data_IF_804709487547
#
_entry.id   IF_804709487547
#
_cell.length_a   1.000
_cell.length_b   1.000
_cell.length_c   1.000
_cell.angle_alpha   90.00
_cell.angle_beta   90.00
_cell.angle_gamma   90.00
#
_symmetry.space_group_name_H-M   'P 1'
#
loop_
_entity.id
_entity.type
_entity.pdbx_description
1 polymer ?
#
# COMPACT_ATOMS: atom_id res chain seq x y z
N UNK A 1 7.90 -3.41 16.70
CA UNK A 1 8.97 -3.20 16.02
C UNK A 1 7.97 -2.16 15.04
N UNK A 2 8.24 -1.57 14.19
CA UNK A 2 7.63 -0.09 13.49
C UNK A 2 8.26 -0.07 11.70
N UNK A 3 7.68 0.22 11.36
CA UNK A 3 7.54 0.79 9.88
C UNK A 3 8.53 2.10 9.91
N UNK A 4 9.43 1.59 8.81
CA UNK A 4 10.35 3.42 8.38
C UNK A 4 9.54 4.06 7.84
N UNK A 5 9.41 5.39 8.30
CA UNK A 5 8.68 6.89 8.06
C UNK A 5 9.26 7.57 7.73
N UNK A 6 8.61 8.96 6.87
CA UNK A 6 9.02 9.96 6.83
C UNK A 6 8.07 11.19 7.34
N UNK A 7 8.73 12.07 7.95
CA UNK A 7 7.56 12.58 8.60
C UNK A 7 7.91 14.09 7.67
N UNK A 8 6.57 15.14 7.43
CA UNK A 8 6.86 16.25 6.87
C UNK A 8 5.83 17.37 7.24
N UNK A 9 6.11 18.66 7.17
CA UNK A 9 5.46 19.77 7.65
C UNK A 9 5.24 19.50 9.35
N UNK A 10 5.59 18.86 10.51
CA UNK A 10 5.58 18.29 11.46
C UNK A 10 5.54 19.77 12.62
N UNK A 11 5.74 20.86 12.06
CA UNK A 11 5.43 22.41 12.83
C UNK A 11 3.97 22.73 12.40
N UNK A 12 3.49 22.19 11.42
CA UNK A 12 1.87 22.93 11.35
C UNK A 12 1.04 21.60 12.70
N UNK A 13 -0.02 22.37 12.96
CA UNK A 13 -0.73 21.79 13.73
C UNK A 13 -2.41 21.33 12.97
N UNK A 14 -3.03 20.07 13.73
CA UNK A 14 -4.11 19.97 12.50
C UNK A 14 -3.94 18.11 12.66
N UNK A 15 -4.95 17.77 11.67
CA UNK A 15 -4.64 16.30 11.84
C UNK A 15 -4.01 16.03 10.62
N UNK A 16 -2.91 14.49 11.09
CA UNK A 16 -1.95 14.12 10.22
C UNK A 16 -2.88 13.40 9.02
N UNK A 17 -1.85 13.96 7.62
CA UNK A 17 -1.92 12.87 6.71
C UNK A 17 -1.04 11.88 6.63
N UNK A 18 -1.48 10.45 6.82
CA UNK A 18 -0.79 9.61 6.71
C UNK A 18 -0.87 8.75 5.54
N UNK A 19 0.21 8.31 4.54
CA UNK A 19 0.32 8.20 3.41
C UNK A 19 0.81 6.79 2.92
N UNK A 20 0.17 5.89 2.68
CA UNK A 20 0.48 4.32 2.19
C UNK A 20 0.67 4.29 0.62
N UNK A 21 1.55 4.10 0.24
CA UNK A 21 1.96 3.66 -1.28
C UNK A 21 1.68 2.10 -1.94
N UNK A 22 1.56 2.10 -3.35
CA UNK A 22 1.27 1.12 -4.19
C UNK A 22 2.36 -0.23 -3.93
N UNK A 23 1.62 -1.03 -4.20
CA UNK A 23 3.03 -2.53 -4.67
C UNK A 23 4.18 -1.41 -5.47
N UNK A 24 5.40 -2.27 -5.16
CA UNK A 24 6.59 -1.40 -5.95
C UNK A 24 7.18 -0.15 -5.30
N UNK A 25 5.98 0.47 -4.76
CA UNK A 25 5.97 1.83 -4.08
C UNK A 25 7.32 1.92 -2.93
N UNK A 26 7.52 3.17 -2.41
CA UNK A 26 8.11 3.59 -1.66
C UNK A 26 7.33 4.83 -1.00
N UNK A 27 8.07 5.63 -0.28
CA UNK A 27 7.29 6.60 0.84
C UNK A 27 7.96 8.08 -0.37
N UNK A 28 8.99 7.68 -0.95
CA UNK A 28 8.93 8.71 -2.30
C UNK A 28 7.93 9.42 -3.20
N UNK A 29 6.98 8.51 -3.48
CA UNK A 29 5.65 8.27 -5.12
C UNK A 29 4.80 9.78 -3.88
N UNK A 30 4.81 10.38 -2.84
CA UNK A 30 3.76 11.08 -2.12
C UNK A 30 4.68 12.32 -2.27
N UNK A 31 5.51 12.49 -2.52
CA UNK A 31 6.42 14.01 -2.63
C UNK A 31 5.78 15.49 -3.20
N UNK A 32 4.99 14.76 -4.53
CA UNK A 32 4.29 15.91 -5.50
C UNK A 32 3.02 16.30 -4.29
N UNK A 33 2.62 15.55 -4.06
CA UNK A 33 1.05 15.42 -3.35
C UNK A 33 0.99 16.51 -2.33
N UNK A 34 2.00 15.57 -1.42
CA UNK A 34 2.95 16.69 0.06
C UNK A 34 3.08 18.28 -0.16
N UNK A 35 3.63 18.45 -0.86
CA UNK A 35 3.92 19.72 -1.38
C UNK A 35 2.89 20.61 -1.64
N UNK A 36 1.28 19.82 -2.21
CA UNK A 36 0.00 20.62 -2.45
C UNK A 36 -0.78 20.74 -0.75
N UNK A 37 -0.17 19.72 -0.07
CA UNK A 37 -1.13 19.43 1.03
C UNK A 37 0.12 20.38 2.48
N UNK A 38 0.98 21.08 2.06
CA UNK A 38 1.90 21.49 2.98
C UNK A 38 1.69 22.09 4.31
N UNK A 39 -0.14 22.63 4.78
CA UNK A 39 -0.77 22.89 5.56
C UNK A 39 -0.88 21.94 6.62
N UNK A 40 -0.89 20.43 6.46
CA UNK A 40 -1.13 19.53 7.27
C UNK A 40 0.63 18.61 7.67
N UNK A 41 0.38 18.31 8.86
CA UNK A 41 1.40 17.44 9.27
C UNK A 41 1.73 16.30 8.61
N UNK A 42 2.29 15.61 7.87
CA UNK A 42 2.64 14.32 6.87
C UNK A 42 3.07 12.82 7.15
N UNK A 43 2.77 11.93 7.59
CA UNK A 43 3.74 10.86 7.64
C UNK A 43 3.89 10.09 6.89
N UNK A 44 4.33 9.48 5.70
CA UNK A 44 4.52 8.80 5.17
C UNK A 44 5.64 7.60 5.60
N UNK A 45 4.83 6.47 4.78
CA UNK A 45 4.96 5.26 5.40
C UNK A 45 6.19 3.88 4.44
N UNK A 46 6.87 3.39 4.70
CA UNK A 46 7.08 2.23 3.38
C UNK A 46 6.66 1.06 3.95
N UNK A 47 6.16 0.35 3.16
CA UNK A 47 5.02 -0.61 3.40
C UNK A 47 6.33 -1.79 3.82
N UNK A 48 5.68 -2.84 4.62
CA UNK A 48 6.66 -4.15 4.33
C UNK A 48 6.97 -4.89 3.07
N UNK A 49 8.54 -5.05 3.29
CA UNK A 49 9.37 -5.42 2.06
C UNK A 49 9.18 -4.60 0.91
N UNK A 50 8.82 -3.21 1.27
CA UNK A 50 9.35 -1.67 0.60
C UNK A 50 10.34 -0.71 1.08
N UNK A 51 10.95 0.01 0.31
CA UNK A 51 11.57 0.77 0.74
C UNK A 51 12.44 0.84 1.88
N UNK A 52 12.69 1.23 2.66
CA UNK A 52 13.52 1.07 4.42
C UNK A 52 12.57 0.43 5.36
N UNK A 53 11.31 -0.67 4.76
CA UNK A 53 10.75 -1.34 5.60
C UNK A 53 11.06 -2.83 4.65
N UNK A 54 11.93 -2.83 3.60
CA UNK A 54 12.15 -4.40 3.12
C UNK A 54 12.53 -5.52 4.25
N UNK A 55 13.51 -4.97 5.46
CA UNK A 55 13.54 -6.33 5.93
C UNK A 55 12.71 -6.96 6.74
N UNK A 56 11.01 -6.02 7.04
CA UNK A 56 9.88 -6.49 7.63
C UNK A 56 9.23 -6.87 6.65
N UNK A 57 8.55 -8.25 7.49
CA UNK A 57 7.62 -8.99 6.78
C UNK A 57 6.53 -9.09 7.59
N UNK A 58 5.27 -9.21 6.79
CA UNK A 58 4.06 -9.10 7.43
C UNK A 58 3.56 -10.65 7.01
N UNK A 59 2.54 -11.89 7.21
CA UNK A 59 2.15 -12.94 6.80
C UNK A 59 0.86 -12.73 6.53
N UNK A 60 -0.12 -11.65 6.79
CA UNK A 60 -1.52 -11.59 6.14
C UNK A 60 -1.92 -10.45 6.54
N UNK A 61 -3.31 -9.58 6.37
CA UNK A 61 -3.82 -7.80 6.51
C UNK A 61 -4.03 -7.86 8.19
N UNK A 62 -4.22 -8.80 9.03
CA UNK A 62 -4.38 -8.65 10.09
C UNK A 62 -2.62 -8.12 10.97
N UNK A 63 -1.90 -8.49 10.29
CA UNK A 63 -0.52 -8.09 11.20
C UNK A 63 0.08 -7.08 10.31
N UNK A 64 -0.66 -6.72 8.87
CA UNK A 64 -0.45 -5.51 8.67
C UNK A 64 -1.06 -4.80 9.48
N UNK A 65 -1.92 -4.61 9.21
CA UNK A 65 -2.86 -3.78 10.00
C UNK A 65 -2.69 -2.91 11.56
N UNK A 66 -2.25 -4.34 12.48
CA UNK A 66 -1.35 -4.77 13.80
C UNK A 66 0.00 -3.73 13.77
N UNK A 67 0.64 -3.44 12.67
CA UNK A 67 2.00 -3.16 12.52
C UNK A 67 1.89 -1.53 12.13
N UNK A 68 0.82 -1.28 11.15
CA UNK A 68 0.23 0.40 11.23
C UNK A 68 0.30 0.58 12.13
N UNK A 69 -1.02 0.38 13.35
CA UNK A 69 -1.43 0.99 14.42
C UNK A 69 -0.44 1.13 15.64
N UNK A 70 1.00 0.01 15.43
CA UNK A 70 2.02 -0.06 16.20
C UNK A 70 3.01 0.88 15.58
N UNK A 71 3.01 1.75 14.21
CA UNK A 71 3.67 2.59 13.72
C UNK A 71 3.33 4.03 14.07
N UNK A 72 1.71 4.01 14.20
CA UNK A 72 1.12 4.98 14.03
C UNK A 72 1.22 5.70 15.89
N UNK A 73 1.30 4.77 16.56
CA UNK A 73 1.82 4.91 18.24
C UNK A 73 2.82 4.85 18.52
N UNK A 74 3.85 4.97 17.58
CA UNK A 74 5.34 5.35 18.09
C UNK A 74 5.62 6.34 17.63
N UNK A 75 4.92 7.04 16.57
CA UNK A 75 4.95 8.45 16.53
C UNK A 75 4.03 9.34 17.39
N UNK A 76 3.08 9.11 18.40
CA UNK A 76 2.26 9.74 18.80
C UNK A 76 1.27 10.38 17.81
N UNK A 77 0.67 9.40 17.06
CA UNK A 77 -0.23 9.92 15.98
C UNK A 77 -1.72 9.57 16.02
N UNK A 78 -2.64 10.67 16.85
CA UNK A 78 -3.43 10.29 17.72
C UNK A 78 -4.62 11.16 16.72
N UNK A 79 -5.19 11.56 15.74
CA UNK A 79 -5.51 12.40 15.22
C UNK A 79 -5.53 12.42 13.67
N UNK A 80 -6.05 11.39 12.92
CA UNK A 80 -5.40 10.97 11.25
C UNK A 80 -5.80 10.77 10.11
N UNK A 81 -5.87 11.30 8.91
CA UNK A 81 -6.63 10.73 7.90
C UNK A 81 -5.49 9.80 7.22
N UNK A 82 -5.95 8.51 6.75
CA UNK A 82 -5.15 6.90 6.22
C UNK A 82 -5.51 7.57 4.49
N UNK A 83 -4.83 7.62 4.18
CA UNK A 83 -4.58 7.65 2.23
C UNK A 83 -4.01 7.01 1.89
N UNK A 84 -4.40 6.14 0.75
CA UNK A 84 -4.12 4.47 0.76
C UNK A 84 -3.97 4.95 -1.15
N UNK A 85 -3.34 4.40 -1.77
CA UNK A 85 -3.04 3.96 -3.35
C UNK A 85 -2.81 2.22 -3.77
N UNK A 86 -3.93 1.91 -4.83
CA UNK A 86 -3.46 1.06 -4.24
C UNK A 86 -3.58 -0.25 -3.32
N UNK A 87 -2.45 -0.98 -3.27
CA UNK A 87 -1.83 -1.87 -2.53
C UNK A 87 -2.42 -1.02 -0.77
N UNK A 88 -1.50 0.06 -0.72
CA UNK A 88 -1.84 0.84 0.33
C UNK A 88 -2.90 1.33 0.46
N UNK A 89 -4.11 1.53 -0.25
CA UNK A 89 -5.36 2.02 -0.52
C UNK A 89 -6.46 0.89 0.15
N UNK A 90 -6.02 -0.89 -0.12
CA UNK A 90 -6.47 -2.01 0.37
C UNK A 90 -6.02 -2.19 1.91
N UNK A 91 -4.89 -1.68 2.24
CA UNK A 91 -4.50 -1.84 3.45
C UNK A 91 -4.89 -1.02 4.55
N UNK A 92 -5.50 0.26 3.87
CA UNK A 92 -6.16 1.26 4.61
C UNK A 92 -7.98 0.88 4.76
N UNK A 93 -8.31 0.45 3.86
CA UNK A 93 -9.47 -0.19 3.80
C UNK A 93 -10.02 -1.12 4.97
N UNK A 94 -9.00 -2.17 4.42
CA UNK A 94 -8.83 -3.30 5.58
C UNK A 94 -8.64 -2.47 7.39
N UNK A 95 -7.43 -1.52 7.20
CA UNK A 95 -7.42 -1.05 8.86
C UNK A 95 -8.50 -0.53 8.92
N UNK A 96 -9.51 0.28 8.34
CA UNK A 96 -10.61 0.85 9.18
C UNK A 96 -11.74 -0.07 9.00
N UNK A 97 -11.86 -0.90 8.07
CA UNK A 97 -12.89 -1.87 9.03
C UNK A 97 -12.35 -3.24 10.08
N UNK A 98 -11.09 -3.57 10.44
CA UNK A 98 -10.81 -4.53 11.32
C UNK A 98 -9.81 -3.97 12.27
N UNK A 99 -9.08 -3.02 11.99
CA UNK A 99 -7.88 -2.92 13.17
C UNK A 99 -8.51 -1.64 13.97
N UNK A 100 -7.53 -1.70 14.76
CA UNK A 100 -7.61 -0.29 15.99
C UNK A 100 -7.57 1.04 15.11
N UNK A 101 -8.21 1.56 15.20
CA UNK A 101 -8.23 3.13 14.52
C UNK A 101 -9.04 4.16 15.24
N UNK A 102 -8.34 4.00 16.30
CA UNK A 102 -8.35 5.13 17.42
C UNK A 102 -7.52 6.52 16.94
N UNK A 103 -8.44 7.13 16.71
CA UNK A 103 -8.03 8.62 15.94
C UNK A 103 -8.02 9.22 14.42
N UNK A 104 -8.53 7.58 13.92
CA UNK A 104 -9.18 7.76 12.55
C UNK A 104 -10.27 9.02 12.00
N UNK A 105 -10.26 9.68 11.01
CA UNK A 105 -10.53 10.67 11.15
C UNK A 105 -11.30 10.86 9.70
N UNK A 106 -10.81 9.78 8.45
CA UNK A 106 -11.55 9.84 7.38
C UNK A 106 -10.57 8.84 6.25
N UNK A 107 -10.94 7.90 5.38
CA UNK A 107 -9.91 7.69 4.41
C UNK A 107 -10.26 7.92 3.28
N UNK A 108 -8.87 8.22 2.19
CA UNK A 108 -9.29 8.51 0.88
C UNK A 108 -8.28 7.33 0.26
N UNK A 109 -8.82 6.67 -1.20
CA UNK A 109 -8.39 5.35 -1.46
C UNK A 109 -8.38 6.00 -3.08
N UNK A 110 -7.02 5.59 -3.45
CA UNK A 110 -6.98 5.93 -4.85
C UNK A 110 -6.67 4.43 -5.72
N UNK A 111 -7.37 3.68 -6.22
CA UNK A 111 -6.94 2.44 -7.19
C UNK A 111 -7.35 1.64 -5.94
N UNK A 112 -7.78 1.44 -4.63
CA UNK A 112 -7.89 0.52 -4.14
C UNK A 112 -9.04 -0.71 -4.45
N UNK A 113 -9.05 -1.85 -4.35
CA UNK A 113 -10.05 -3.16 -4.49
C UNK A 113 -10.41 -3.49 -2.96
N UNK A 114 -11.98 -3.11 -2.47
CA UNK A 114 -12.45 -3.68 -2.05
C UNK A 114 -12.28 -5.33 -1.37
N UNK A 115 -11.92 -5.93 -2.24
CA UNK A 115 -11.99 -7.14 -2.16
C UNK A 115 -12.52 -8.15 -3.53
N UNK A 116 -11.83 -9.82 -3.44
CA UNK A 116 -13.25 -10.30 -4.26
C UNK A 116 -14.20 -11.04 -4.00
N UNK A 117 -15.41 -10.55 -4.43
CA UNK A 117 -16.72 -11.56 -3.64
C UNK A 117 -16.60 -13.07 -4.14
N UNK A 118 -16.30 -13.33 -4.91
CA UNK A 118 -16.32 -15.03 -5.38
C UNK A 118 -14.99 -15.58 -5.26
N UNK A 119 -15.41 -16.93 -5.03
CA UNK A 119 -14.23 -17.56 -4.47
C UNK A 119 -13.10 -18.01 -5.66
N UNK A 120 -13.72 -18.39 -6.53
CA UNK A 120 -13.28 -18.56 -7.94
C UNK A 120 -12.00 -17.70 -8.10
N UNK A 121 -12.77 -16.28 -8.19
CA UNK A 121 -11.79 -15.09 -8.67
C UNK A 121 -10.87 -14.97 -7.66
N UNK A 122 -11.06 -15.46 -6.27
CA UNK A 122 -10.08 -14.92 -5.31
C UNK A 122 -9.27 -16.35 -5.44
N UNK A 123 -9.21 -17.50 -5.96
CA UNK A 123 -8.44 -18.46 -5.93
C UNK A 123 -7.32 -18.33 -7.16
N UNK A 124 -7.89 -17.62 -8.19
CA UNK A 124 -7.94 -17.34 -9.84
C UNK A 124 -6.88 -15.91 -9.13
N UNK A 125 -7.12 -15.14 -8.57
CA UNK A 125 -5.58 -14.18 -7.95
C UNK A 125 -5.20 -14.46 -7.04
N UNK A 126 -4.88 -15.53 -6.41
CA UNK A 126 -3.85 -16.18 -5.62
C UNK A 126 -2.89 -16.78 -6.38
N UNK A 127 -3.18 -17.56 -7.70
CA UNK A 127 -2.42 -18.30 -8.67
C UNK A 127 -1.80 -17.41 -9.37
N UNK A 128 -2.50 -16.50 -9.70
CA UNK A 128 -1.62 -15.02 -10.37
C UNK A 128 -0.60 -14.18 -9.76
N UNK A 129 -0.96 -13.92 -8.50
CA UNK A 129 0.12 -13.58 -7.77
C UNK A 129 1.40 -14.22 -7.25
N UNK A 130 1.23 -15.85 -6.88
CA UNK A 130 2.22 -16.31 -7.03
C UNK A 130 2.87 -16.90 -8.77
N UNK A 131 2.66 -16.63 -9.37
CA UNK A 131 3.10 -16.80 -10.83
C UNK A 131 4.30 -15.43 -11.02
N UNK A 132 3.50 -14.30 -10.43
CA UNK A 132 4.44 -13.41 -10.89
C UNK A 132 5.13 -12.80 -9.38
N UNK A 133 5.44 -13.30 -8.00
CA UNK A 133 5.90 -13.41 -7.20
C UNK A 133 7.05 -14.59 -7.46
N UNK A 134 6.57 -15.73 -8.04
CA UNK A 134 7.85 -16.44 -8.56
C UNK A 134 8.58 -16.30 -9.06
N UNK A 135 8.25 -15.54 -10.59
CA UNK A 135 9.51 -14.20 -11.10
C UNK A 135 10.48 -13.70 -10.55
N UNK A 136 9.84 -12.63 -9.75
CA UNK A 136 10.37 -11.66 -9.08
C UNK A 136 11.48 -12.71 -8.15
N UNK A 137 11.18 -13.44 -7.88
CA UNK A 137 11.65 -14.37 -7.10
C UNK A 137 13.27 -14.84 -8.15
N UNK A 138 13.14 -15.31 -9.27
CA UNK A 138 14.02 -16.16 -9.86
C UNK A 138 14.28 -15.40 -11.19
N UNK A 139 14.16 -14.06 -11.84
CA UNK A 139 14.48 -13.80 -12.91
C UNK A 139 15.05 -12.52 -12.74
N UNK A 140 15.72 -11.51 -13.27
CA UNK A 140 16.38 -10.12 -13.33
C UNK A 140 15.20 -9.16 -13.02
N UNK A 141 15.36 -8.61 -12.30
CA UNK A 141 14.09 -7.32 -11.66
C UNK A 141 13.61 -6.84 -13.00
N UNK A 142 14.46 -6.19 -13.94
CA UNK A 142 14.29 -5.57 -14.91
C UNK A 142 13.60 -6.22 -16.30
N UNK A 143 13.72 -7.06 -15.80
CA UNK A 143 13.13 -7.92 -17.18
C UNK A 143 11.64 -8.29 -16.68
N UNK A 144 11.98 -8.68 -14.91
CA UNK A 144 10.24 -8.90 -14.62
C UNK A 144 9.12 -7.54 -14.50
N UNK A 145 9.87 -6.27 -13.96
CA UNK A 145 9.10 -5.28 -14.18
C UNK A 145 8.78 -4.71 -15.82
N UNK A 146 9.54 -4.95 -16.64
CA UNK A 146 9.54 -4.91 -18.12
C UNK A 146 8.11 -5.00 -18.13
N UNK A 147 7.77 -6.55 -18.11
CA UNK A 147 6.62 -7.44 -18.34
C UNK A 147 5.17 -6.94 -17.40
N UNK A 148 5.64 -6.66 -16.19
CA UNK A 148 4.96 -6.20 -15.12
C UNK A 148 4.03 -5.30 -16.00
N UNK A 149 4.74 -3.68 -16.58
CA UNK A 149 4.04 -2.79 -16.90
C UNK A 149 3.26 -3.19 -18.39
N UNK A 150 3.65 -4.67 -18.77
CA UNK A 150 2.53 -4.71 -19.85
C UNK A 150 1.44 -5.69 -19.85
N UNK A 151 0.80 -5.47 -18.33
CA UNK A 151 -0.21 -5.93 -17.99
C UNK A 151 -1.96 -5.08 -18.06
N UNK A 152 -2.91 -5.22 -18.26
CA UNK A 152 -3.98 -4.99 -19.15
C UNK A 152 -4.16 -3.52 -18.07
N UNK A 153 -3.91 -3.44 -16.88
CA UNK A 153 -4.23 -2.58 -15.61
C UNK A 153 -3.22 -1.32 -15.98
N UNK A 154 -2.18 -1.63 -16.69
CA UNK A 154 -1.75 -0.50 -17.50
C UNK A 154 -1.73 -0.01 -18.77
N UNK A 155 -2.72 -0.27 -19.33
CA UNK A 155 -2.66 -0.01 -20.38
C UNK A 155 -2.63 1.70 -21.28
N UNK A 156 -3.55 2.31 -20.13
CA UNK A 156 -3.16 3.41 -20.47
C UNK A 156 -1.96 4.16 -20.40
N UNK A 157 -1.12 3.75 -20.50
CA UNK A 157 0.33 4.35 -19.98
C UNK A 157 0.90 4.03 -21.17
N UNK A 158 2.20 5.09 -21.29
CA UNK A 158 2.98 5.37 -22.91
C UNK A 158 3.85 3.96 -22.67
N UNK A 159 4.35 3.85 -23.56
CA UNK A 159 5.87 3.45 -23.49
C UNK A 159 6.60 4.34 -22.70
N UNK A 160 7.41 5.01 -22.80
CA UNK A 160 8.03 5.99 -22.55
C UNK A 160 7.86 5.88 -20.51
N UNK A 161 6.53 6.24 -20.58
CA UNK A 161 6.43 5.93 -18.80
C UNK A 161 6.28 4.77 -18.39
N UNK A 162 6.21 3.71 -19.13
CA UNK A 162 6.44 2.54 -18.23
C UNK A 162 7.85 2.30 -18.35
N UNK A 163 8.38 2.84 -19.35
CA UNK A 163 10.71 2.80 -19.27
C UNK A 163 10.88 3.34 -17.89
N UNK A 164 9.99 4.74 -17.58
CA UNK A 164 10.53 5.18 -16.43
C UNK A 164 9.62 4.63 -14.97
N UNK A 165 8.98 4.06 -15.08
CA UNK A 165 8.45 3.27 -14.06
C UNK A 165 9.25 1.93 -13.71
N UNK A 166 10.06 1.32 -14.72
CA UNK A 166 10.81 -0.13 -14.82
C UNK A 166 12.31 0.32 -14.14
N UNK A 167 13.07 1.96 -14.91
CA UNK A 167 13.86 2.45 -14.06
C UNK A 167 13.85 2.58 -12.81
N UNK A 168 12.66 3.61 -12.48
CA UNK A 168 12.18 3.86 -11.05
C UNK A 168 11.89 3.03 -9.96
N UNK A 169 11.87 1.91 -10.00
CA UNK A 169 11.26 0.36 -9.67
C UNK A 169 12.50 -0.49 -9.46
N UNK A 170 13.75 -0.08 -10.38
CA UNK A 170 14.40 -1.62 -10.84
C UNK A 170 15.37 -1.74 -9.07
N UNK A 171 15.57 -0.93 -8.32
CA UNK A 171 16.40 -0.65 -7.03
C UNK A 171 15.44 -1.62 -6.13
N UNK A 172 13.98 -2.33 -6.12
CA UNK A 172 13.15 -2.87 -5.05
C UNK A 172 13.89 -4.38 -5.52
N UNK A 173 13.63 -4.87 -4.11
CA UNK A 173 14.55 -6.60 -3.96
C UNK A 173 13.36 -7.51 -4.56
N UNK A 174 13.44 -8.40 -5.22
CA UNK A 174 12.46 -8.88 -5.78
C UNK A 174 11.92 -10.55 -4.96
N UNK A 175 13.10 -10.71 -4.07
CA UNK A 175 12.14 -11.44 -3.29
C UNK A 175 11.18 -10.76 -2.51
N UNK A 176 11.69 -9.79 -2.10
CA UNK A 176 10.88 -8.74 -1.15
C UNK A 176 9.46 -8.74 -1.28
N UNK A 177 9.63 -8.07 -3.78
CA UNK A 177 7.88 -7.94 -4.18
C UNK A 177 7.17 -9.22 -3.84
N UNK A 178 8.11 -10.20 -3.97
CA UNK A 178 7.08 -11.88 -4.43
C UNK A 178 6.92 -11.91 -2.69
N UNK A 179 7.21 -11.94 -1.85
CA UNK A 179 6.85 -12.33 -0.35
C UNK A 179 5.68 -10.90 -0.25
N UNK A 180 5.43 -9.51 -0.59
CA UNK A 180 4.77 -8.80 -0.64
C UNK A 180 3.13 -8.86 -1.26
N UNK A 181 3.86 -10.09 -2.76
CA UNK A 181 2.39 -10.69 -3.33
C UNK A 181 1.80 -11.48 -2.68
N UNK A 182 2.53 -12.39 -2.16
CA UNK A 182 1.62 -13.32 -1.74
C UNK A 182 1.28 -13.44 -0.70
N UNK A 183 2.02 -12.87 0.39
CA UNK A 183 1.11 -12.46 2.01
C UNK A 183 -0.10 -11.60 2.13
N UNK A 184 0.09 -10.18 0.96
CA UNK A 184 -0.93 -9.47 1.09
C UNK A 184 -1.49 -9.35 -0.47
N UNK A 185 -1.75 -10.69 -1.50
CA UNK A 185 -2.86 -11.08 -2.19
C UNK A 185 -4.53 -10.47 -2.19
N UNK A 186 -4.58 -10.05 -3.72
CA UNK A 186 -6.01 -9.39 -3.12
C UNK A 186 -6.72 -11.11 -3.18
N UNK A 187 -6.44 -11.67 -3.48
CA UNK A 187 -7.00 -13.38 -2.92
C UNK A 187 -7.46 -13.88 -1.81
N UNK A 188 -6.21 -13.06 -0.97
CA UNK A 188 -6.29 -13.15 0.56
C UNK A 188 -6.96 -12.26 1.27
N UNK A 189 -7.56 -10.70 0.20
CA UNK A 189 -8.15 -9.69 1.02
C UNK A 189 -9.92 -10.47 1.32
N UNK A 190 -10.11 -10.34 2.47
CA UNK A 190 -12.17 -9.83 2.84
C UNK A 190 -12.55 -9.02 1.40
N UNK A 191 -13.83 -9.48 1.21
CA UNK A 191 -14.45 -8.78 0.87
C UNK A 191 -15.44 -7.50 1.63
N UNK A 192 -14.74 -6.07 1.60
CA UNK A 192 -14.90 -5.23 2.67
C UNK A 192 -16.09 -4.34 2.89
N UNK A 193 -16.86 -4.79 1.31
CA UNK A 193 -18.47 -3.42 1.38
C UNK A 193 -18.89 -3.34 2.71
N UNK A 194 -19.38 -4.36 2.90
CA UNK A 194 -20.61 -4.26 4.08
C UNK A 194 -19.98 -3.45 4.83
N UNK A 195 -18.46 -3.87 5.33
CA UNK A 195 -18.12 -3.29 6.48
C UNK A 195 -17.61 -1.51 6.05
N UNK A 196 -17.46 -1.81 4.72
CA UNK A 196 -17.11 0.02 4.27
C UNK A 196 -18.56 0.74 4.45
N UNK A 197 -19.78 -0.34 4.43
CA UNK A 197 -20.91 1.07 3.99
C UNK A 197 -21.56 1.35 5.12
N UNK A 198 -20.68 -0.05 6.51
CA UNK A 198 -21.02 0.46 7.94
C UNK A 198 -19.91 1.88 8.77
N UNK A 199 -18.65 2.26 7.73
CA UNK A 199 -18.14 3.77 8.76
C UNK A 199 -19.06 4.20 8.61
N UNK A 200 -19.08 5.30 9.66
CA UNK A 200 -19.35 6.31 10.27
C UNK A 200 -18.79 7.80 9.85
N UNK A 201 -16.81 7.41 9.13
CA UNK A 201 -16.09 8.08 9.16
C UNK A 201 -16.34 8.74 7.35
N UNK A 202 -15.85 9.56 7.39
CA UNK A 202 -15.65 10.01 6.04
C UNK A 202 -14.89 9.71 4.89
N UNK A 203 -15.59 8.81 3.89
CA UNK A 203 -14.97 7.66 2.66
C UNK A 203 -14.97 8.34 1.12
N UNK A 204 -13.50 8.67 1.00
CA UNK A 204 -13.89 9.05 -0.85
C UNK A 204 -12.41 8.45 -1.53
#
# INVERSE_FOLDING_TARGET
>A
MTLACRQYNTHNEGPWLVWLHGLLGDSHEWETVIKACHEYPSLVIDLPRHGNSASIGVNNFVEMSALLHDTLKEYDINHYWLIGYSLGGRIAMYHACFGETSGLMGLIVEGGNPGLYDAIERQNRIAHDKRWAARFRNEPINDVLTQWYQQPVFADLSDETRQLLVEKRSSNVGFCIAESLETLSLGHQPWLVAELQQLTLPFI
#
